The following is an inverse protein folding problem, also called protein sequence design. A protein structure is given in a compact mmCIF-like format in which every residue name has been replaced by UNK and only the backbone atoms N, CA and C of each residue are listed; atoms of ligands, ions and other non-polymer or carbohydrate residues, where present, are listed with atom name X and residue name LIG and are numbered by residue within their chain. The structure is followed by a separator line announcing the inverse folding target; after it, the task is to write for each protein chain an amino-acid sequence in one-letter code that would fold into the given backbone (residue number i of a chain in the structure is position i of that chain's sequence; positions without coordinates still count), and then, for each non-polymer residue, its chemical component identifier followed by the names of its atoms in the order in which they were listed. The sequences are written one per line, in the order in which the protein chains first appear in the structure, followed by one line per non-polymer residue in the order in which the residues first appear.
data_IF_046260191700
#
_entry.id   IF_046260191700
#
_cell.length_a   1.000
_cell.length_b   1.000
_cell.length_c   1.000
_cell.angle_alpha   90.00
_cell.angle_beta   90.00
_cell.angle_gamma   90.00
#
_symmetry.space_group_name_H-M   'P 1'
#
loop_
_entity.id
_entity.type
_entity.pdbx_description
1 polymer ?
#
# COMPACT_ATOMS: atom_id res chain seq x y z
N UNK A 1 25.99 3.23 1.84
CA UNK A 1 25.42 2.27 2.37
C UNK A 1 23.93 2.56 1.72
N UNK A 2 23.23 1.65 0.71
CA UNK A 2 22.00 1.87 -0.03
C UNK A 2 21.37 1.19 1.51
N UNK A 3 20.17 2.00 2.26
CA UNK A 3 19.55 0.80 3.21
C UNK A 3 18.39 -0.04 2.24
N UNK A 4 18.26 -1.31 2.44
CA UNK A 4 16.80 -1.54 1.66
C UNK A 4 16.10 -1.79 2.62
N UNK A 5 15.29 -1.43 2.85
CA UNK A 5 13.82 -1.31 3.65
C UNK A 5 13.10 -2.38 2.09
N UNK A 6 12.28 -3.31 2.21
CA UNK A 6 11.18 -4.05 1.36
C UNK A 6 10.12 -3.51 1.38
N UNK A 7 9.77 -2.66 0.64
CA UNK A 7 8.52 -1.59 0.54
C UNK A 7 8.35 -0.56 -0.20
N UNK A 8 9.61 0.26 -0.59
CA UNK A 8 9.27 1.08 -1.68
C UNK A 8 10.02 1.26 -2.44
N UNK A 9 9.58 1.19 -3.96
CA UNK A 9 10.30 1.29 -5.01
C UNK A 9 11.78 1.94 -5.59
N UNK A 10 11.43 3.13 -4.77
CA UNK A 10 12.12 4.22 -5.10
C UNK A 10 12.29 4.84 -4.10
N UNK A 11 13.94 5.35 -3.36
CA UNK A 11 14.32 6.42 -2.13
C UNK A 11 14.29 7.74 -2.87
N UNK A 12 13.90 8.68 -2.44
CA UNK A 12 14.56 10.20 -2.99
C UNK A 12 14.73 11.11 -1.56
N UNK A 13 15.56 12.12 -2.08
CA UNK A 13 16.00 12.84 -0.91
C UNK A 13 14.90 13.58 -0.97
N UNK A 14 14.35 14.49 0.25
CA UNK A 14 13.19 15.73 0.21
C UNK A 14 13.64 17.02 -0.70
N UNK A 15 14.76 17.81 -0.59
CA UNK A 15 15.25 18.35 -1.76
C UNK A 15 14.16 18.38 -2.81
N UNK A 16 14.68 17.01 -3.43
CA UNK A 16 14.74 16.47 -4.66
C UNK A 16 13.16 16.35 -4.71
N UNK A 17 12.47 15.34 -4.08
CA UNK A 17 10.81 15.70 -3.89
C UNK A 17 10.27 17.02 -3.82
N UNK A 18 10.70 18.33 -3.55
CA UNK A 18 9.84 19.26 -2.89
C UNK A 18 10.38 19.62 -4.48
N UNK A 19 11.76 19.98 -5.20
CA UNK A 19 11.68 20.28 -6.74
C UNK A 19 11.00 19.33 -7.99
N UNK A 20 10.65 18.33 -7.76
CA UNK A 20 10.18 17.63 -8.81
C UNK A 20 8.65 17.09 -8.15
N UNK A 21 7.71 17.31 -7.45
CA UNK A 21 6.55 17.26 -6.89
C UNK A 21 5.70 17.05 -7.76
N UNK A 22 5.24 17.52 -8.88
CA UNK A 22 4.38 17.66 -9.82
C UNK A 22 4.32 16.46 -10.65
N UNK A 23 6.24 16.13 -11.04
CA UNK A 23 6.54 15.09 -12.10
C UNK A 23 5.83 13.54 -11.10
N UNK A 24 6.72 13.37 -9.97
CA UNK A 24 6.29 12.42 -9.02
C UNK A 24 5.16 12.09 -9.12
N UNK A 25 4.08 12.94 -8.56
CA UNK A 25 2.77 12.58 -8.42
C UNK A 25 1.89 11.99 -9.74
N UNK A 26 2.63 12.48 -10.88
CA UNK A 26 2.26 11.29 -12.22
C UNK A 26 3.08 10.32 -11.92
N UNK A 27 3.90 10.23 -11.91
CA UNK A 27 4.86 8.63 -12.04
C UNK A 27 3.88 7.88 -11.15
N UNK A 28 4.06 7.95 -9.52
CA UNK A 28 3.40 6.99 -8.79
C UNK A 28 1.73 7.09 -9.10
N UNK A 29 1.26 7.72 -9.35
CA UNK A 29 -0.09 7.70 -10.44
C UNK A 29 -0.13 6.56 -11.51
N UNK A 30 0.76 6.52 -12.51
CA UNK A 30 1.14 5.27 -13.42
C UNK A 30 1.36 4.21 -12.86
N UNK A 31 2.66 4.16 -11.99
CA UNK A 31 3.28 2.96 -11.49
C UNK A 31 2.59 2.15 -10.72
N UNK A 32 1.85 2.96 -9.94
CA UNK A 32 1.16 2.07 -8.23
C UNK A 32 2.36 1.89 -7.20
N UNK A 33 3.30 2.79 -7.42
CA UNK A 33 4.58 1.98 -6.75
C UNK A 33 4.58 3.09 -5.61
N UNK A 34 4.97 2.93 -4.19
CA UNK A 34 5.04 4.33 -3.45
C UNK A 34 6.14 4.42 -3.19
N UNK A 35 6.34 5.60 -3.17
CA UNK A 35 8.63 6.37 -3.00
C UNK A 35 8.01 6.27 -1.71
N UNK A 36 9.75 6.62 -1.14
CA UNK A 36 9.85 6.90 0.34
C UNK A 36 10.80 8.52 0.23
N UNK A 37 10.48 9.35 0.84
CA UNK A 37 10.81 10.63 0.75
C UNK A 37 11.66 10.80 2.30
N UNK A 38 13.04 10.81 2.24
CA UNK A 38 14.08 10.68 3.58
C UNK A 38 14.42 11.99 3.36
N UNK A 39 14.31 12.85 4.67
CA UNK A 39 15.05 13.73 5.19
C UNK A 39 16.19 13.73 6.31
N UNK A 40 16.60 14.39 6.66
CA UNK A 40 17.83 14.82 8.00
C UNK A 40 16.96 14.52 9.22
N UNK A 41 15.82 15.02 9.14
CA UNK A 41 14.59 15.52 10.88
C UNK A 41 13.56 14.39 9.85
N UNK A 42 13.80 12.72 9.58
CA UNK A 42 12.81 11.95 9.15
C UNK A 42 12.09 11.44 7.75
N UNK A 43 11.09 10.25 8.13
CA UNK A 43 11.39 9.40 6.58
C UNK A 43 9.49 10.01 6.17
N UNK A 44 9.02 9.95 5.13
CA UNK A 44 7.50 9.52 4.93
C UNK A 44 7.57 9.11 3.74
N UNK A 45 6.11 8.43 2.91
CA UNK A 45 6.11 7.60 2.21
C UNK A 45 4.75 8.22 1.24
N UNK A 46 4.90 8.59 -0.23
CA UNK A 46 4.48 9.25 -0.93
C UNK A 46 3.57 7.43 -1.49
N UNK A 47 2.24 7.96 -2.10
CA UNK A 47 1.97 6.51 -2.73
C UNK A 47 0.41 7.14 -3.48
N UNK A 48 -0.04 6.82 -4.31
CA UNK A 48 -1.56 7.05 -5.25
C UNK A 48 -2.76 7.12 -3.89
N UNK A 49 -3.59 8.18 -3.65
CA UNK A 49 -4.83 8.06 -3.03
C UNK A 49 -5.77 6.91 -2.73
N UNK A 50 -5.75 6.37 -4.24
CA UNK A 50 -6.52 4.99 -4.07
C UNK A 50 -5.77 4.00 -3.39
N UNK A 51 -4.44 3.55 -3.68
CA UNK A 51 -3.81 2.78 -3.03
C UNK A 51 -3.56 3.10 -1.63
N UNK A 52 -3.86 3.76 -1.20
CA UNK A 52 -3.89 4.50 0.44
C UNK A 52 -5.12 4.32 1.01
N UNK A 53 -6.12 4.38 0.14
CA UNK A 53 -7.64 4.12 1.15
C UNK A 53 -7.83 2.84 0.62
N UNK A 54 -7.82 2.22 -0.44
CA UNK A 54 -7.21 0.23 -0.56
C UNK A 54 -6.74 -0.05 0.67
N UNK A 55 -5.69 0.51 1.28
CA UNK A 55 -4.39 0.02 2.18
C UNK A 55 -5.67 0.01 3.73
N UNK A 56 -6.12 1.22 4.04
CA UNK A 56 -6.31 1.61 4.88
C UNK A 56 -8.30 0.94 4.91
N UNK A 57 -8.72 0.81 4.10
CA UNK A 57 -10.27 -0.39 4.11
C UNK A 57 -9.59 -1.89 4.59
N UNK A 58 -8.65 -2.23 4.02
CA UNK A 58 -7.89 -3.96 4.07
C UNK A 58 -7.25 -3.89 6.01
N UNK A 59 -7.10 -2.97 6.03
CA UNK A 59 -6.21 -2.72 7.90
C UNK A 59 -7.42 -2.22 8.79
N UNK A 60 -8.27 -1.56 8.35
CA UNK A 60 -9.95 -1.41 8.64
C UNK A 60 -10.15 -2.89 9.25
N UNK A 61 -10.61 -3.93 8.01
CA UNK A 61 -11.20 -5.50 7.94
C UNK A 61 -9.93 -6.27 8.82
N UNK A 62 -8.67 -6.09 8.96
CA UNK A 62 -8.54 -7.01 9.61
C UNK A 62 -8.14 -6.69 10.91
N UNK A 63 -8.84 -4.79 11.21
CA UNK A 63 -8.19 -4.34 12.17
C UNK A 63 -8.15 -5.35 13.53
N UNK A 64 -9.56 -6.18 13.81
CA UNK A 64 -9.92 -7.00 14.79
C UNK A 64 -10.16 -8.63 14.80
N UNK A 65 -9.05 -9.37 15.35
CA UNK A 65 -8.79 -10.81 15.24
C UNK A 65 -10.44 -11.61 14.65
N UNK A 66 -11.19 -11.04 15.64
CA UNK A 66 -12.43 -11.80 15.28
C UNK A 66 -13.23 -11.80 14.04
N UNK A 67 -13.31 -10.06 13.51
CA UNK A 67 -13.44 -9.67 11.97
C UNK A 67 -12.71 -10.23 11.08
N UNK A 68 -11.61 -10.59 11.20
CA UNK A 68 -11.01 -11.54 10.11
C UNK A 68 -11.07 -12.36 9.84
N UNK A 69 -11.35 -13.12 10.87
CA UNK A 69 -11.84 -14.52 11.49
C UNK A 69 -13.26 -14.62 10.28
N UNK A 70 -14.14 -14.15 10.56
CA UNK A 70 -15.71 -13.93 9.89
C UNK A 70 -15.33 -13.67 8.65
N UNK A 71 -14.39 -12.73 7.99
CA UNK A 71 -14.27 -12.62 6.62
C UNK A 71 -13.42 -13.80 6.02
N UNK A 72 -12.73 -14.07 6.56
CA UNK A 72 -11.75 -16.15 6.16
C UNK A 72 -13.08 -16.64 5.86
N UNK A 73 -13.63 -17.01 6.90
CA UNK A 73 -14.68 -18.29 7.06
C UNK A 73 -15.61 -17.74 5.76
N UNK A 74 -16.16 -16.54 5.80
CA UNK A 74 -17.28 -16.21 4.70
C UNK A 74 -16.99 -16.16 3.09
N UNK A 75 -15.23 -15.58 3.48
CA UNK A 75 -14.62 -16.42 1.69
C UNK A 75 -13.99 -17.79 1.52
N UNK A 76 -14.36 -18.18 2.17
CA UNK A 76 -13.81 -20.12 2.17
C UNK A 76 -15.60 -20.34 2.01
N UNK A 77 -16.64 -19.94 2.40
CA UNK A 77 -18.05 -20.61 2.01
C UNK A 77 -18.40 -20.28 0.58
N UNK A 78 -18.01 -18.70 0.09
CA UNK A 78 -18.08 -18.67 -0.90
C UNK A 78 -17.76 -19.13 -2.13
N UNK A 79 -16.87 -19.54 -1.98
CA UNK A 79 -15.81 -20.49 -2.70
C UNK A 79 -15.72 -21.75 -2.47
N UNK A 80 -16.59 -22.59 -1.45
CA UNK A 80 -17.65 -24.00 -1.54
C UNK A 80 -18.40 -23.77 -2.28
N UNK A 81 -19.16 -22.92 -2.23
CA UNK A 81 -20.58 -23.14 -3.06
C UNK A 81 -20.55 -22.29 -4.31
N UNK A 82 -19.09 -21.88 -5.12
CA UNK A 82 -18.70 -21.25 -6.51
C UNK A 82 -18.25 -22.93 -6.65
N UNK A 83 -17.66 -23.68 -6.50
CA UNK A 83 -17.72 -25.26 -7.76
C UNK A 83 -18.50 -25.88 -7.28
N UNK A 84 -19.23 -26.20 -8.63
CA UNK A 84 -20.30 -27.33 -8.26
C UNK A 84 -19.82 -28.74 -7.71
N UNK A 85 -20.08 -29.53 -6.45
CA UNK A 85 -20.17 -30.62 -6.56
C UNK A 85 -20.46 -31.70 -7.76
N UNK A 86 -19.91 -31.92 -8.18
CA UNK A 86 -19.79 -33.25 -8.94
C UNK A 86 -20.41 -34.34 -8.53
#
# INVERSE_FOLDING_TARGET
MPCEIRGAAATVSADEASRTLPALIDRIATSHHAVEIVSSNGRAVLMPADEYASWQETAHLFRSPKNARRLLDAYEQALMESYPRT
#
